data_IF_615591926464
#
_entry.id   IF_615591926464
#
_cell.length_a   1.000
_cell.length_b   1.000
_cell.length_c   1.000
_cell.angle_alpha   90.00
_cell.angle_beta   90.00
_cell.angle_gamma   90.00
#
_symmetry.space_group_name_H-M   'P 1'
#
loop_
_entity.id
_entity.type
_entity.pdbx_description
1 polymer ?
#
# COMPACT_ATOMS: atom_id res chain seq x y z
N UNK A 1 -2.51 -11.19 -5.20
CA UNK A 1 -3.68 -10.29 -4.50
C UNK A 1 -3.89 -9.58 -3.75
N UNK A 2 -4.67 -8.65 -3.68
CA UNK A 2 -4.85 -7.94 -2.36
C UNK A 2 -5.41 -8.16 -0.94
N UNK A 3 -5.64 -9.32 -0.90
CA UNK A 3 -5.74 -9.98 0.55
C UNK A 3 -7.57 -9.59 1.14
N UNK A 4 -7.93 -9.15 1.75
CA UNK A 4 -8.56 -8.47 3.11
C UNK A 4 -9.08 -6.65 2.13
N UNK A 5 -8.32 -6.82 1.58
CA UNK A 5 -8.60 -4.91 1.02
C UNK A 5 -8.65 -5.17 -0.78
N UNK A 6 -9.01 -6.38 -0.80
CA UNK A 6 -9.42 -5.97 -2.49
C UNK A 6 -10.61 -5.23 -2.76
N UNK A 7 -10.84 -4.04 -3.53
CA UNK A 7 -11.58 -3.12 -4.45
C UNK A 7 -11.34 -2.02 -3.28
N UNK A 8 -10.99 -1.80 -2.33
CA UNK A 8 -10.78 -0.68 -1.72
C UNK A 8 -9.32 0.21 -1.94
N UNK A 9 -9.57 1.16 -1.88
CA UNK A 9 -8.37 2.54 -2.56
C UNK A 9 -7.13 2.49 -1.46
N UNK A 10 -6.12 2.18 -1.97
CA UNK A 10 -4.87 2.13 -1.28
C UNK A 10 -4.94 3.09 -0.36
N UNK A 11 -4.61 4.43 -0.62
CA UNK A 11 -4.71 5.65 0.45
C UNK A 11 -5.56 5.28 1.45
N UNK A 12 -6.71 5.05 1.68
CA UNK A 12 -7.53 4.36 2.47
C UNK A 12 -7.26 3.28 3.30
N UNK A 13 -6.70 1.98 2.72
CA UNK A 13 -5.87 1.41 3.44
C UNK A 13 -4.91 1.50 4.19
N UNK A 14 -4.00 2.07 3.42
CA UNK A 14 -2.49 2.98 4.19
C UNK A 14 -2.85 3.79 5.24
N UNK A 15 -3.84 4.61 5.68
CA UNK A 15 -4.62 4.96 6.69
C UNK A 15 -5.53 4.45 7.79
N UNK A 16 -6.04 3.32 6.94
CA UNK A 16 -6.64 2.47 8.07
C UNK A 16 -5.72 1.70 8.69
N UNK A 17 -4.86 1.21 8.16
CA UNK A 17 -3.53 0.35 8.44
C UNK A 17 -2.72 0.76 7.75
N UNK A 18 -1.61 1.26 9.22
CA UNK A 18 -0.09 1.31 8.34
C UNK A 18 0.69 0.65 8.04
N UNK A 19 0.13 -1.04 8.93
CA UNK A 19 1.25 -1.96 9.08
C UNK A 19 0.94 -2.87 7.43
N UNK A 20 -0.05 -2.46 6.46
CA UNK A 20 -0.60 -3.34 5.49
C UNK A 20 1.09 -3.16 4.37
N UNK A 21 1.33 -1.60 4.41
CA UNK A 21 2.28 -1.35 4.05
C UNK A 21 3.89 -1.96 3.79
N UNK A 22 3.98 -2.59 5.09
CA UNK A 22 5.17 -3.44 5.83
C UNK A 22 4.98 -4.81 4.83
N UNK A 23 3.56 -5.58 4.92
CA UNK A 23 2.89 -6.44 4.55
C UNK A 23 3.45 -6.61 3.10
N UNK A 24 2.83 -5.30 2.62
CA UNK A 24 3.28 -5.37 0.95
C UNK A 24 5.07 -5.89 0.09
N UNK A 25 5.11 -4.70 1.18
CA UNK A 25 6.94 -4.55 1.40
C UNK A 25 6.96 -5.77 1.67
N UNK A 26 7.33 -6.79 2.29
CA UNK A 26 7.45 -7.82 2.78
C UNK A 26 7.60 -9.54 1.70
N UNK A 27 5.77 -9.06 1.31
CA UNK A 27 5.41 -10.10 0.54
C UNK A 27 5.79 -10.48 -0.85
N UNK A 28 5.44 -11.14 -1.78
CA UNK A 28 5.90 -11.69 -3.38
C UNK A 28 5.26 -10.95 -3.77
N UNK A 29 5.44 -9.51 -3.84
CA UNK A 29 4.89 -8.54 -5.15
C UNK A 29 5.78 -8.17 -6.21
N UNK A 30 5.20 -7.84 -7.34
CA UNK A 30 6.06 -6.86 -8.25
C UNK A 30 7.11 -5.84 -7.67
N UNK A 31 8.23 -5.38 -8.33
CA UNK A 31 8.84 -4.71 -7.77
C UNK A 31 7.82 -2.75 -7.78
N UNK A 32 7.27 -2.83 -9.36
CA UNK A 32 6.27 -2.07 -9.63
C UNK A 32 5.11 -1.68 -8.53
N UNK A 33 4.53 -2.70 -8.46
CA UNK A 33 3.86 -2.38 -7.07
C UNK A 33 4.41 -1.97 -5.82
N UNK A 34 5.05 -2.22 -5.02
CA UNK A 34 6.12 -2.24 -4.17
C UNK A 34 6.02 -0.59 -4.58
N UNK A 35 6.58 -0.21 -5.82
CA UNK A 35 7.54 1.25 -6.00
C UNK A 35 5.69 2.30 -5.94
N UNK A 36 4.76 1.76 -6.33
CA UNK A 36 3.68 2.73 -6.29
C UNK A 36 2.99 2.75 -5.62
N UNK A 37 2.84 1.88 -4.68
CA UNK A 37 2.38 2.00 -3.23
C UNK A 37 3.11 2.75 -2.40
N UNK A 38 4.44 2.68 -2.11
CA UNK A 38 5.25 3.94 -1.82
C UNK A 38 5.18 5.11 -2.51
N UNK A 39 4.91 5.70 -3.79
CA UNK A 39 4.70 7.00 -4.31
C UNK A 39 3.76 7.46 -3.27
N UNK A 40 1.72 6.52 -3.15
CA UNK A 40 1.04 6.82 -3.09
C UNK A 40 1.16 7.41 -1.37
N UNK A 41 1.85 6.58 -0.68
CA UNK A 41 2.47 6.79 0.86
C UNK A 41 2.90 8.32 0.63
N UNK A 42 3.86 8.19 0.09
CA UNK A 42 4.77 10.23 0.30
C UNK A 42 3.80 10.95 0.00
N UNK A 43 2.98 10.73 -0.76
CA UNK A 43 2.35 11.74 -1.52
C UNK A 43 0.72 12.22 -0.45
N UNK A 44 0.42 10.91 0.34
CA UNK A 44 -0.65 11.09 1.24
C UNK A 44 0.21 11.79 2.87
N UNK A 45 1.30 12.02 2.82
CA UNK A 45 2.12 11.69 3.82
C UNK A 45 2.27 13.54 3.71
N UNK A 46 2.56 14.18 2.63
CA UNK A 46 2.59 15.96 2.40
C UNK A 46 1.34 16.34 2.37
N UNK A 47 0.13 15.59 2.57
CA UNK A 47 -1.11 16.75 2.67
C UNK A 47 -1.33 16.60 4.15
#
# INVERSE_FOLDING_TARGET
NFGKYKGMPVAEVLRRDPGYYSWILQGDFTLNTKQMLTKIRIREAGK
#
